data_IF_756258168502
#
_entry.id   IF_756258168502
#
_cell.length_a   1.000
_cell.length_b   1.000
_cell.length_c   1.000
_cell.angle_alpha   90.00
_cell.angle_beta   90.00
_cell.angle_gamma   90.00
#
_symmetry.space_group_name_H-M   'P 1'
#
loop_
_entity.id
_entity.type
_entity.pdbx_description
1 polymer ?
#
# COMPACT_ATOMS: atom_id res chain seq x y z
N UNK A 1 -11.75 13.24 60.88
CA UNK A 1 -10.94 12.34 59.87
C UNK A 1 -12.10 12.60 58.98
N UNK A 2 -11.21 13.85 57.86
CA UNK A 2 -11.68 14.33 57.27
C UNK A 2 -11.66 13.72 55.59
N UNK A 3 -13.22 13.12 54.88
CA UNK A 3 -12.87 12.53 53.53
C UNK A 3 -12.72 13.18 52.40
N UNK A 4 -11.55 13.95 51.50
CA UNK A 4 -11.85 14.48 50.82
C UNK A 4 -11.83 13.63 49.29
N UNK A 5 -13.23 13.92 48.25
CA UNK A 5 -13.30 13.29 47.09
C UNK A 5 -12.62 13.62 46.37
N UNK A 6 -11.84 12.59 45.06
CA UNK A 6 -11.23 13.15 43.86
C UNK A 6 -11.89 13.79 43.05
N UNK A 7 -11.08 15.23 42.60
CA UNK A 7 -11.46 16.08 41.43
C UNK A 7 -11.44 15.60 40.73
N UNK A 8 -12.86 15.12 39.29
CA UNK A 8 -12.51 14.82 37.79
C UNK A 8 -11.38 16.10 36.84
N UNK A 9 -10.61 15.59 36.50
CA UNK A 9 -10.01 16.66 35.31
C UNK A 9 -10.25 16.25 34.13
N UNK A 10 -11.40 17.20 33.70
CA UNK A 10 -11.42 17.17 32.23
C UNK A 10 -10.36 17.06 31.16
N UNK A 11 -10.46 16.07 30.51
CA UNK A 11 -8.99 16.20 29.41
C UNK A 11 -9.71 16.27 28.33
N UNK A 12 -9.04 18.25 27.85
CA UNK A 12 -9.25 18.72 26.52
C UNK A 12 -8.80 17.47 25.74
N UNK A 13 -9.98 17.75 24.59
CA UNK A 13 -9.62 17.01 23.60
C UNK A 13 -8.27 17.80 22.41
N UNK A 14 -7.26 16.89 21.99
CA UNK A 14 -6.64 16.97 20.83
C UNK A 14 -7.49 17.78 19.60
N UNK A 15 -7.03 19.11 19.38
CA UNK A 15 -7.19 19.62 18.33
C UNK A 15 -7.15 19.17 16.51
N UNK A 16 -8.01 18.85 16.09
CA UNK A 16 -7.74 18.03 14.69
C UNK A 16 -7.02 19.60 13.89
N UNK A 17 -5.60 18.90 13.32
CA UNK A 17 -4.86 19.68 12.41
C UNK A 17 -5.71 20.18 10.89
N UNK A 18 -5.33 20.63 10.59
CA UNK A 18 -6.75 21.37 9.39
C UNK A 18 -6.44 20.59 8.54
N UNK A 19 -7.56 20.10 7.49
CA UNK A 19 -7.72 19.69 5.82
C UNK A 19 -6.72 20.23 4.95
N UNK A 20 -6.09 19.67 4.43
CA UNK A 20 -5.64 20.17 2.82
C UNK A 20 -6.51 20.18 1.61
N UNK A 21 -7.39 21.09 1.52
CA UNK A 21 -7.74 21.78 0.32
C UNK A 21 -6.60 22.27 -0.88
N UNK A 22 -6.89 21.17 -2.33
CA UNK A 22 -6.18 21.43 -3.49
C UNK A 22 -6.70 21.90 -4.39
N UNK A 23 -6.12 23.04 -4.89
CA UNK A 23 -5.93 23.24 -6.08
C UNK A 23 -5.41 22.34 -7.37
N UNK A 24 -5.98 22.34 -8.49
CA UNK A 24 -5.51 22.22 -9.86
C UNK A 24 -5.96 22.78 -10.89
N UNK A 25 -5.29 22.80 -12.36
CA UNK A 25 -5.24 24.07 -12.66
C UNK A 25 -6.32 24.25 -14.07
N UNK A 26 -7.47 24.78 -14.04
CA UNK A 26 -8.01 25.69 -15.29
C UNK A 26 -7.10 25.67 -16.49
N UNK A 27 -7.50 25.00 -17.31
CA UNK A 27 -7.09 25.22 -18.86
C UNK A 27 -8.07 26.44 -19.59
N UNK A 28 -7.85 27.92 -19.62
CA UNK A 28 -8.47 28.68 -20.71
C UNK A 28 -7.47 28.95 -21.39
N UNK A 29 -8.12 28.92 -23.26
CA UNK A 29 -7.32 29.53 -24.00
C UNK A 29 -7.22 28.78 -25.52
N UNK A 30 -8.18 28.37 -26.53
CA UNK A 30 -7.76 28.01 -27.59
C UNK A 30 -8.26 29.11 -28.65
N UNK A 31 -7.60 29.58 -29.04
CA UNK A 31 -7.35 30.73 -29.88
C UNK A 31 -8.03 30.33 -31.41
N UNK A 32 -8.88 30.41 -32.12
CA UNK A 32 -9.83 30.29 -33.21
C UNK A 32 -8.87 30.95 -34.42
N UNK A 33 -8.33 30.25 -35.27
CA UNK A 33 -7.88 30.20 -36.56
C UNK A 33 -8.70 30.39 -37.97
N UNK A 34 -8.51 31.08 -38.95
CA UNK A 34 -9.52 30.88 -39.72
C UNK A 34 -9.34 29.99 -40.95
N UNK A 35 -10.43 29.15 -40.97
CA UNK A 35 -10.33 27.80 -42.38
C UNK A 35 -10.37 28.64 -43.27
N UNK A 36 -9.41 27.84 -44.37
CA UNK A 36 -9.57 27.84 -45.80
C UNK A 36 -10.46 27.28 -46.64
N UNK A 37 -11.40 27.74 -47.21
CA UNK A 37 -12.04 27.53 -48.45
C UNK A 37 -12.01 26.57 -49.55
N UNK A 38 -12.10 25.08 -49.36
CA UNK A 38 -11.58 24.28 -50.45
C UNK A 38 -12.72 23.49 -50.45
N UNK A 39 -13.44 22.98 -50.92
CA UNK A 39 -14.80 22.00 -51.24
C UNK A 39 -14.95 21.84 -52.28
N UNK A 40 -14.48 20.57 -52.91
CA UNK A 40 -15.11 19.46 -53.74
C UNK A 40 -14.21 18.15 -54.07
N UNK A 41 -13.14 18.37 -53.32
CA UNK A 41 -12.62 16.69 -53.82
C UNK A 41 -13.34 15.77 -52.24
N UNK A 42 -14.00 14.97 -53.08
CA UNK A 42 -14.42 13.54 -52.56
C UNK A 42 -14.84 12.97 -51.46
N UNK A 43 -15.97 13.25 -50.59
CA UNK A 43 -17.01 12.80 -49.69
C UNK A 43 -16.39 11.27 -49.30
N UNK A 44 -16.17 10.07 -50.59
CA UNK A 44 -15.72 9.08 -50.49
C UNK A 44 -14.32 9.14 -49.86
N UNK A 45 -13.06 9.70 -50.38
CA UNK A 45 -12.02 9.84 -49.82
C UNK A 45 -12.15 9.78 -48.58
N UNK A 46 -12.56 10.92 -47.91
CA UNK A 46 -12.60 11.48 -46.68
C UNK A 46 -13.22 10.41 -45.59
N UNK A 47 -14.22 9.60 -45.86
CA UNK A 47 -14.91 8.20 -45.66
C UNK A 47 -13.77 6.88 -45.60
N UNK A 48 -13.00 6.96 -46.90
CA UNK A 48 -12.06 5.97 -46.70
C UNK A 48 -10.91 6.27 -45.77
N UNK A 49 -10.37 7.47 -45.76
CA UNK A 49 -9.57 7.84 -45.21
C UNK A 49 -9.81 7.96 -43.60
N UNK A 50 -11.13 7.99 -43.03
CA UNK A 50 -11.27 7.77 -42.01
C UNK A 50 -11.77 6.04 -41.02
N UNK A 51 -12.11 5.48 -42.61
CA UNK A 51 -12.03 4.07 -41.95
C UNK A 51 -10.67 3.45 -41.72
N UNK A 52 -9.47 4.05 -42.94
CA UNK A 52 -8.17 3.23 -42.43
C UNK A 52 -7.51 3.93 -41.28
N UNK A 53 -8.17 5.12 -40.91
CA UNK A 53 -7.49 6.52 -39.34
C UNK A 53 -8.12 5.01 -38.61
N UNK A 54 -9.44 4.71 -38.54
CA UNK A 54 -9.87 3.81 -37.47
C UNK A 54 -9.75 2.56 -37.59
N UNK A 55 -8.82 1.61 -38.76
CA UNK A 55 -8.21 0.41 -38.67
C UNK A 55 -6.61 0.61 -38.37
N UNK A 56 -6.04 1.97 -38.16
CA UNK A 56 -4.64 2.29 -37.58
C UNK A 56 -4.94 2.68 -36.06
N UNK A 57 -6.03 2.71 -35.56
CA UNK A 57 -6.59 2.75 -33.99
C UNK A 57 -5.42 1.86 -33.32
N UNK A 58 -4.46 2.12 -32.36
CA UNK A 58 -4.19 0.73 -31.41
C UNK A 58 -5.59 0.07 -31.35
N UNK A 59 -5.95 -1.05 -31.08
CA UNK A 59 -6.46 -2.14 -30.75
C UNK A 59 -6.60 -1.47 -28.74
N UNK A 60 -5.29 -1.26 -28.14
CA UNK A 60 -5.31 -0.83 -27.25
C UNK A 60 -6.43 0.79 -26.60
N UNK A 61 -6.87 1.00 -28.15
CA UNK A 61 -8.10 2.49 -27.30
C UNK A 61 -9.12 1.72 -27.21
N UNK A 62 -9.78 0.89 -27.61
CA UNK A 62 -11.08 0.01 -27.65
C UNK A 62 -11.23 -0.54 -26.56
N UNK A 63 -9.93 -1.05 -25.79
CA UNK A 63 -9.91 -1.40 -24.58
C UNK A 63 -10.78 -0.88 -23.36
N UNK A 64 -11.66 -1.68 -23.03
CA UNK A 64 -13.01 -1.07 -22.25
C UNK A 64 -11.70 -0.53 -20.64
N UNK A 65 -11.64 0.40 -20.45
CA UNK A 65 -10.92 1.30 -19.29
C UNK A 65 -11.75 0.31 -18.16
N UNK A 66 -11.29 -0.87 -17.88
CA UNK A 66 -11.69 -1.35 -16.52
C UNK A 66 -11.10 -0.28 -15.51
N UNK A 67 -11.51 0.30 -14.80
CA UNK A 67 -11.73 1.23 -13.65
C UNK A 67 -10.82 0.78 -12.62
N UNK A 68 -9.74 0.68 -12.44
CA UNK A 68 -8.83 0.47 -11.25
C UNK A 68 -9.31 1.03 -9.98
N UNK A 69 -9.70 0.58 -8.90
CA UNK A 69 -9.67 1.49 -7.79
C UNK A 69 -8.93 1.76 -6.90
N UNK A 70 -7.90 1.19 -7.25
CA UNK A 70 -5.95 1.26 -6.91
C UNK A 70 -5.21 2.04 -7.40
N UNK A 71 -5.37 3.47 -7.61
CA UNK A 71 -4.64 4.51 -7.89
C UNK A 71 -3.15 5.13 -7.01
N UNK A 72 -2.31 5.25 -8.02
CA UNK A 72 -1.04 6.17 -7.48
C UNK A 72 -1.01 7.45 -7.38
N UNK A 73 -0.88 8.01 -6.23
CA UNK A 73 -1.15 9.84 -6.49
C UNK A 73 0.08 9.81 -6.99
N UNK A 74 -0.22 11.30 -8.01
CA UNK A 74 1.46 11.80 -8.97
C UNK A 74 2.62 12.16 -8.18
N UNK A 75 2.50 12.28 -7.13
CA UNK A 75 3.91 12.41 -6.08
C UNK A 75 4.30 11.18 -5.90
N UNK A 76 3.87 9.81 -6.02
CA UNK A 76 5.04 8.40 -6.18
C UNK A 76 5.57 8.64 -7.29
N UNK A 77 6.87 8.54 -7.09
CA UNK A 77 7.46 8.35 -8.34
C UNK A 77 7.60 6.73 -9.33
N UNK A 78 7.64 6.63 -10.70
CA UNK A 78 7.20 6.04 -11.69
C UNK A 78 8.28 4.54 -10.98
N UNK A 79 9.48 4.82 -10.42
CA UNK A 79 10.63 3.94 -10.07
C UNK A 79 10.13 3.18 -8.71
N UNK A 80 9.43 4.15 -7.74
CA UNK A 80 8.46 3.40 -6.92
C UNK A 80 7.60 2.31 -7.37
N UNK A 81 6.61 3.12 -7.81
CA UNK A 81 5.33 2.36 -8.92
C UNK A 81 6.07 0.97 -9.41
N UNK A 82 7.00 0.50 -10.14
CA UNK A 82 7.67 -0.49 -10.73
C UNK A 82 8.40 -1.30 -9.75
N UNK A 83 9.28 -0.78 -8.72
CA UNK A 83 9.63 -1.67 -7.47
C UNK A 83 8.42 -2.36 -7.12
N UNK A 84 7.24 -1.26 -6.24
CA UNK A 84 6.20 -2.13 -5.87
C UNK A 84 5.07 -3.06 -6.69
N UNK A 85 5.25 -2.86 -8.03
CA UNK A 85 4.56 -3.85 -8.80
C UNK A 85 5.67 -4.82 -8.71
N UNK A 86 7.49 -5.08 -9.26
CA UNK A 86 7.84 -5.68 -9.47
C UNK A 86 7.83 -7.05 -8.01
N UNK A 87 7.92 -6.32 -6.50
CA UNK A 87 7.22 -7.54 -5.52
C UNK A 87 6.00 -7.97 -5.67
N UNK A 88 4.52 -7.32 -5.78
CA UNK A 88 3.25 -7.78 -5.84
C UNK A 88 3.69 -8.94 -7.31
N UNK A 89 3.99 -9.00 -8.47
CA UNK A 89 4.14 -9.88 -8.61
C UNK A 89 5.45 -11.01 -8.88
N UNK A 90 5.78 -11.17 -7.49
CA UNK A 90 6.71 -12.08 -7.24
C UNK A 90 5.97 -12.62 -5.95
N UNK A 91 4.72 -11.71 -5.55
CA UNK A 91 3.86 -12.36 -4.52
C UNK A 91 2.99 -13.22 -5.36
N UNK A 92 1.99 -12.63 -6.28
CA UNK A 92 1.15 -13.02 -6.80
C UNK A 92 1.20 -13.94 -7.70
N UNK A 93 2.41 -13.97 -8.62
CA UNK A 93 2.38 -14.97 -9.64
C UNK A 93 2.69 -14.15 -11.36
N UNK A 94 2.00 -12.88 -10.90
CA UNK A 94 0.91 -12.44 -12.14
C UNK A 94 2.29 -11.57 -12.80
N UNK A 95 2.87 -12.09 -13.97
CA UNK A 95 4.87 -11.87 -14.87
C UNK A 95 4.25 -9.62 -15.08
N UNK A 96 2.50 -9.88 -15.46
CA UNK A 96 2.27 -8.82 -15.92
C UNK A 96 1.43 -7.67 -15.41
N UNK A 97 1.74 -7.75 -14.24
CA UNK A 97 1.09 -6.49 -13.28
C UNK A 97 1.90 -5.46 -13.44
N UNK A 98 1.56 -4.37 -12.77
CA UNK A 98 2.02 -3.49 -13.27
C UNK A 98 0.95 -1.76 -13.19
N UNK A 99 1.53 -1.13 -12.54
CA UNK A 99 0.68 0.33 -12.50
C UNK A 99 0.88 1.10 -14.32
N UNK A 100 -0.17 1.68 -14.46
CA UNK A 100 -0.32 2.49 -16.34
C UNK A 100 0.15 3.84 -15.93
N UNK A 101 0.47 4.42 -17.51
CA UNK A 101 0.94 5.72 -16.94
C UNK A 101 0.30 6.36 -16.17
N UNK A 102 -1.72 6.31 -15.95
CA UNK A 102 -2.39 7.24 -14.80
C UNK A 102 -1.78 6.66 -13.18
N UNK A 103 -1.13 5.64 -13.22
CA UNK A 103 -0.85 5.15 -12.11
C UNK A 103 -1.78 3.99 -11.49
N UNK A 104 -2.72 3.93 -12.18
CA UNK A 104 -3.90 2.65 -11.96
C UNK A 104 -3.19 1.69 -12.03
N UNK A 105 -3.56 0.54 -11.42
CA UNK A 105 -2.74 -0.90 -10.51
C UNK A 105 -3.89 -1.50 -11.95
N UNK A 106 -2.90 -2.07 -12.81
CA UNK A 106 -3.56 -3.53 -13.78
C UNK A 106 -3.02 -5.00 -13.37
N UNK A 107 -4.06 -5.43 -13.24
CA UNK A 107 -3.58 -6.80 -12.81
C UNK A 107 -3.30 -7.71 -14.05
N UNK A 108 -2.44 -8.83 -13.88
CA UNK A 108 -2.35 -9.27 -14.48
C UNK A 108 -2.81 -10.31 -15.03
N UNK A 109 -2.42 -11.10 -16.28
CA UNK A 109 -2.83 -12.52 -16.61
C UNK A 109 -2.19 -13.61 -16.18
N UNK A 110 -2.86 -14.81 -16.48
CA UNK A 110 -1.91 -16.00 -16.51
C UNK A 110 -1.23 -16.42 -15.83
N UNK A 111 -0.79 -16.12 -14.20
CA UNK A 111 -0.37 -16.22 -13.06
C UNK A 111 0.86 -17.53 -12.87
N UNK A 112 1.39 -17.62 -13.07
CA UNK A 112 2.63 -18.74 -12.56
C UNK A 112 3.47 -18.29 -11.17
N UNK A 113 2.79 -19.54 -10.61
CA UNK A 113 2.94 -19.51 -8.93
C UNK A 113 2.59 -18.68 -8.58
N UNK A 114 3.07 -17.98 -7.36
CA UNK A 114 2.54 -17.51 -6.23
C UNK A 114 1.54 -17.51 -5.06
N UNK A 115 0.92 -16.36 -4.28
CA UNK A 115 -0.07 -16.91 -3.43
C UNK A 115 -1.59 -16.63 -4.37
N UNK A 116 -2.20 -17.83 -4.11
CA UNK A 116 -3.68 -17.73 -4.49
C UNK A 116 -4.38 -16.48 -4.08
N UNK A 117 -4.41 -16.34 -2.58
CA UNK A 117 -4.86 -15.65 -1.56
C UNK A 117 -4.72 -14.36 -2.13
N UNK A 118 -3.57 -13.45 -2.36
CA UNK A 118 -2.76 -12.37 -2.34
C UNK A 118 -3.68 -12.03 -3.76
N UNK A 119 -3.30 -13.12 -4.79
CA UNK A 119 -4.74 -12.29 -6.45
C UNK A 119 -5.95 -12.08 -5.77
N UNK A 120 -6.35 -12.97 -5.22
CA UNK A 120 -8.16 -12.81 -4.74
C UNK A 120 -8.41 -11.82 -3.85
N UNK A 121 -7.74 -11.06 -2.94
CA UNK A 121 -7.46 -10.01 -2.26
C UNK A 121 -7.07 -8.80 -3.05
N UNK A 122 -6.27 -8.55 -4.14
CA UNK A 122 -5.46 -7.57 -4.90
C UNK A 122 -7.13 -7.52 -6.56
N UNK A 123 -7.58 -9.14 -6.50
CA UNK A 123 -8.71 -8.71 -7.07
C UNK A 123 -9.89 -8.02 -7.10
N UNK A 124 -9.71 -8.11 -5.36
CA UNK A 124 -11.16 -7.87 -4.73
C UNK A 124 -10.87 -6.17 -4.59
N UNK A 125 -10.21 -5.63 -4.44
CA UNK A 125 -9.72 -4.20 -4.14
C UNK A 125 -10.22 -3.08 -5.54
N UNK A 126 -9.12 -3.95 -6.38
CA UNK A 126 -9.19 -3.56 -7.80
C UNK A 126 -10.69 -3.07 -8.52
N UNK A 127 -11.59 -4.47 -8.23
CA UNK A 127 -12.77 -4.25 -8.74
C UNK A 127 -14.14 -4.07 -7.78
N UNK A 128 -13.65 -3.90 -6.21
CA UNK A 128 -14.53 -3.82 -5.72
C UNK A 128 -15.11 -2.07 -5.41
N UNK A 129 -15.73 -2.57 -4.17
CA UNK A 129 -16.99 -0.81 -4.32
C UNK A 129 -16.39 0.52 -3.47
N UNK A 130 -14.31 0.08 -3.21
CA UNK A 130 -13.94 1.09 -2.47
C UNK A 130 -12.51 1.31 -3.28
N UNK A 131 -12.51 2.67 -3.40
CA UNK A 131 -11.30 3.69 -3.85
C UNK A 131 -10.02 3.46 -2.78
N UNK A 132 -9.35 2.95 -3.82
CA UNK A 132 -7.78 3.33 -2.65
C UNK A 132 -6.74 3.88 -3.37
N UNK A 133 -6.10 5.00 -2.66
CA UNK A 133 -4.58 6.10 -3.88
C UNK A 133 -3.89 5.52 -2.53
N UNK A 134 -2.38 5.15 -3.35
CA UNK A 134 -1.28 4.80 -2.94
C UNK A 134 -0.28 6.34 -3.04
N UNK A 135 0.25 6.24 -1.77
CA UNK A 135 1.02 7.75 -1.54
C UNK A 135 2.52 7.47 -0.79
N UNK A 136 3.48 7.91 -1.35
CA UNK A 136 4.51 8.10 -1.08
C UNK A 136 4.51 8.71 0.23
N UNK A 137 5.11 7.99 1.57
CA UNK A 137 5.52 8.79 3.16
C UNK A 137 6.72 8.54 3.28
N UNK A 138 8.00 8.19 2.31
CA UNK A 138 9.13 8.16 2.97
C UNK A 138 9.51 8.96 3.63
N UNK A 139 10.91 8.97 4.50
CA UNK A 139 10.93 9.46 5.64
C UNK A 139 9.83 10.49 6.81
N UNK A 140 9.07 10.11 6.85
CA UNK A 140 8.02 10.36 7.57
C UNK A 140 8.12 9.34 8.92
N UNK A 141 8.25 10.52 9.35
CA UNK A 141 8.25 10.47 11.05
C UNK A 141 6.51 9.65 11.56
N UNK A 142 5.90 10.22 11.66
CA UNK A 142 4.54 9.39 11.80
C UNK A 142 3.60 8.51 11.28
N UNK A 143 4.53 7.57 10.01
CA UNK A 143 4.37 6.34 9.40
C UNK A 143 5.36 5.56 9.43
N UNK A 144 4.90 4.43 9.94
CA UNK A 144 6.06 3.22 10.20
C UNK A 144 5.80 1.99 9.38
N UNK A 145 6.72 1.97 8.35
CA UNK A 145 6.31 1.23 7.05
C UNK A 145 5.06 1.24 6.21
N UNK A 146 3.79 0.97 6.50
CA UNK A 146 2.93 1.53 5.73
C UNK A 146 1.63 1.84 6.82
N UNK A 147 0.72 2.47 6.38
CA UNK A 147 -0.63 3.46 6.98
C UNK A 147 -1.67 2.78 6.38
N UNK A 148 -2.78 2.95 6.70
CA UNK A 148 -3.88 2.99 5.62
C UNK A 148 -4.79 4.51 7.06
N UNK A 149 -5.40 5.43 6.02
CA UNK A 149 -6.12 6.35 6.70
C UNK A 149 -7.51 6.41 5.64
N UNK A 150 -8.64 6.64 6.10
CA UNK A 150 -9.77 7.28 5.54
C UNK A 150 -9.55 8.42 4.92
N UNK A 151 -9.82 8.23 3.55
CA UNK A 151 -9.95 9.38 2.14
C UNK A 151 -10.97 10.09 2.07
N UNK A 152 -10.58 11.22 1.91
CA UNK A 152 -12.48 12.32 1.69
C UNK A 152 -12.54 13.11 0.09
N UNK A 153 -13.55 12.44 -0.44
CA UNK A 153 -13.52 13.74 -1.81
C UNK A 153 -13.45 14.51 -1.95
N UNK A 154 -13.00 15.34 -3.28
CA UNK A 154 -12.92 16.97 -2.65
C UNK A 154 -13.84 17.55 -2.93
N UNK A 155 -15.46 16.91 -3.66
CA UNK A 155 -16.35 17.20 -3.68
C UNK A 155 -17.78 16.39 -2.72
N UNK A 156 -18.58 16.92 -2.48
CA UNK A 156 -19.61 15.86 -2.10
C UNK A 156 -20.31 15.21 -4.10
N UNK A 157 -19.17 13.97 -3.96
CA UNK A 157 -19.94 13.58 -5.11
C UNK A 157 -20.95 12.63 -4.64
N UNK A 158 -22.27 12.86 -4.91
CA UNK A 158 -23.47 11.83 -4.93
C UNK A 158 -22.95 10.23 -4.71
N UNK A 159 -23.67 9.56 -3.62
CA UNK A 159 -22.93 7.67 -3.97
C UNK A 159 -21.54 7.82 -4.18
N UNK A 160 -21.01 8.73 -3.52
CA UNK A 160 -19.34 8.07 -4.05
C UNK A 160 -18.79 7.07 -2.61
N UNK A 161 -18.17 6.10 -3.66
CA UNK A 161 -17.54 5.16 -2.52
C UNK A 161 -17.09 5.08 -1.52
N UNK A 162 -16.47 4.36 -0.63
CA UNK A 162 -15.23 4.93 0.52
C UNK A 162 -13.83 4.92 -0.63
N UNK A 163 -13.34 5.33 0.08
CA UNK A 163 -11.96 5.98 -0.29
C UNK A 163 -10.85 5.85 0.69
N UNK A 164 -9.70 5.40 0.45
CA UNK A 164 -8.69 4.62 1.75
C UNK A 164 -7.64 5.16 1.36
N UNK A 165 -6.68 5.76 2.02
CA UNK A 165 -5.07 6.54 1.56
C UNK A 165 -4.22 5.48 2.23
N UNK A 166 -3.55 4.77 1.52
CA UNK A 166 -2.30 3.89 2.08
C UNK A 166 -1.23 4.12 1.81
N UNK A 167 -0.36 4.82 2.80
CA UNK A 167 0.94 5.30 2.82
C UNK A 167 1.93 4.29 3.15
N UNK A 168 3.26 4.58 2.23
CA UNK A 168 4.00 3.56 2.13
C UNK A 168 5.12 4.45 2.23
N UNK A 169 6.36 4.21 3.42
CA UNK A 169 7.60 4.95 4.04
C UNK A 169 8.57 3.46 3.10
N UNK A 170 8.71 3.59 2.05
CA UNK A 170 9.91 2.89 1.25
C UNK A 170 11.40 2.90 1.87
N UNK A 171 11.73 4.20 2.65
CA UNK A 171 12.91 4.34 3.21
C UNK A 171 13.15 3.17 4.31
N UNK A 172 11.66 3.41 5.12
CA UNK A 172 11.93 2.46 6.64
C UNK A 172 12.39 0.62 5.94
N UNK A 173 11.70 0.35 4.86
CA UNK A 173 11.78 -0.92 4.28
C UNK A 173 13.93 -1.22 3.94
N UNK A 174 14.24 -0.07 3.67
CA UNK A 174 15.53 -0.13 3.26
C UNK A 174 16.78 0.08 4.74
N UNK A 175 15.96 0.27 5.65
CA UNK A 175 16.45 0.20 7.14
C UNK A 175 16.51 -1.33 7.90
N UNK A 176 15.47 -1.89 7.13
CA UNK A 176 15.62 -3.26 8.04
C UNK A 176 16.39 -4.15 7.57
N UNK A 177 17.14 -5.27 8.38
CA UNK A 177 18.60 -5.97 8.32
C UNK A 177 17.65 -7.37 8.98
N UNK A 178 18.64 -8.43 8.57
CA UNK A 178 18.18 -9.47 9.47
C UNK A 178 18.48 -11.06 8.34
N UNK A 179 17.76 -12.08 8.43
CA UNK A 179 17.92 -13.00 7.98
C UNK A 179 17.30 -13.19 6.41
N UNK A 180 17.70 -13.43 5.55
CA UNK A 180 17.11 -13.45 3.99
C UNK A 180 15.86 -13.84 4.23
N UNK A 181 15.56 -15.26 4.27
CA UNK A 181 13.95 -15.52 4.14
C UNK A 181 13.09 -14.81 4.66
N UNK A 182 13.34 -14.07 6.31
CA UNK A 182 12.29 -12.70 7.04
C UNK A 182 12.52 -11.82 5.87
N UNK A 183 13.25 -11.39 5.45
CA UNK A 183 13.92 -10.14 4.64
C UNK A 183 12.24 -10.14 3.39
N UNK A 184 12.85 -11.29 2.99
CA UNK A 184 12.17 -11.91 1.75
C UNK A 184 10.39 -11.89 2.15
N UNK A 185 9.89 -12.05 3.54
CA UNK A 185 8.80 -12.06 3.93
C UNK A 185 8.27 -10.78 4.43
N UNK A 186 9.23 -9.90 4.59
CA UNK A 186 9.05 -8.53 4.96
C UNK A 186 9.20 -7.32 3.88
N UNK A 187 8.51 -6.78 2.71
CA UNK A 187 9.30 -5.84 2.29
C UNK A 187 7.49 -5.14 1.67
N UNK A 188 7.94 -3.91 0.81
CA UNK A 188 6.80 -3.07 1.06
C UNK A 188 5.92 -3.57 -0.18
N UNK A 189 6.19 -4.90 -0.68
CA UNK A 189 4.46 -5.56 -1.62
C UNK A 189 3.70 -5.92 -0.18
N UNK A 190 4.73 -7.39 0.89
CA UNK A 190 3.79 -7.14 1.89
C UNK A 190 2.77 -6.45 3.01
N UNK A 191 4.11 -5.07 2.89
CA UNK A 191 3.03 -3.99 3.83
C UNK A 191 1.93 -3.38 2.70
N UNK A 192 2.07 -3.07 1.77
CA UNK A 192 0.91 -3.42 1.21
C UNK A 192 -0.43 -3.59 0.84
N UNK A 193 0.33 -5.32 0.69
CA UNK A 193 -1.39 -6.42 1.40
C UNK A 193 -1.82 -6.24 2.25
N UNK A 194 -0.97 -6.06 3.12
CA UNK A 194 -1.41 -5.87 4.65
C UNK A 194 -2.79 -4.58 5.13
N UNK A 195 -2.00 -3.67 4.37
CA UNK A 195 -3.07 -2.50 4.53
C UNK A 195 -4.55 -2.56 3.56
N UNK A 196 -4.08 -3.34 2.22
CA UNK A 196 -5.13 -3.64 1.50
C UNK A 196 -6.37 -4.76 2.21
N UNK A 197 -5.69 -5.56 2.77
CA UNK A 197 -6.94 -6.43 3.41
C UNK A 197 -7.82 -5.73 5.10
N UNK A 198 -7.07 -5.02 5.46
CA UNK A 198 -7.60 -4.08 6.40
C UNK A 198 -8.57 -3.36 5.78
N UNK A 199 -8.45 -2.41 4.66
CA UNK A 199 -9.42 -2.01 3.93
C UNK A 199 -10.60 -2.66 3.22
N UNK A 200 -10.32 -4.08 2.70
CA UNK A 200 -11.47 -5.17 2.31
C UNK A 200 -11.69 -6.37 2.82
N UNK A 201 -11.48 -6.48 4.14
CA UNK A 201 -11.78 -7.44 4.93
C UNK A 201 -11.76 -6.83 6.16
N UNK A 202 -11.96 -5.69 6.61
CA UNK A 202 -11.94 -4.83 7.79
C UNK A 202 -11.37 -6.12 8.93
N UNK A 203 -10.29 -6.09 8.45
CA UNK A 203 -9.48 -7.52 9.76
C UNK A 203 -9.03 -6.96 9.91
N UNK A 204 -8.61 -7.02 11.76
CA UNK A 204 -8.28 -6.62 12.65
C UNK A 204 -6.38 -7.22 13.31
N UNK A 205 -5.68 -5.90 13.38
CA UNK A 205 -4.60 -6.17 13.91
C UNK A 205 -4.36 -6.95 15.63
N UNK A 206 -3.59 -7.77 15.50
CA UNK A 206 -3.54 -8.33 17.13
C UNK A 206 -3.79 -6.97 18.13
N UNK A 207 -4.34 -7.48 19.32
CA UNK A 207 -4.64 -6.40 20.18
C UNK A 207 -3.90 -7.54 21.42
N UNK A 208 -3.40 -7.77 20.98
CA UNK A 208 -2.77 -9.17 22.29
C UNK A 208 -1.03 -9.65 22.19
N UNK A 209 -0.17 -9.54 23.14
CA UNK A 209 0.89 -10.32 23.11
C UNK A 209 0.72 -11.89 22.35
N UNK A 210 1.75 -12.26 21.85
CA UNK A 210 1.93 -13.83 21.28
C UNK A 210 0.18 -14.25 20.35
N UNK A 211 -0.52 -13.14 20.26
CA UNK A 211 -0.89 -13.38 18.37
C UNK A 211 -0.61 -12.85 17.72
N UNK A 212 -0.67 -13.42 16.11
CA UNK A 212 -0.75 -12.34 14.95
C UNK A 212 -1.77 -11.49 14.58
N UNK A 213 -2.94 -11.69 15.32
CA UNK A 213 -3.93 -10.99 14.60
C UNK A 213 -4.73 -11.50 13.36
N UNK A 214 -6.03 -10.92 13.02
CA UNK A 214 -6.80 -11.79 11.88
C UNK A 214 -6.02 -11.10 10.52
N UNK A 215 -5.29 -9.83 10.14
CA UNK A 215 -4.61 -9.40 9.00
C UNK A 215 -3.67 -10.29 9.23
N UNK A 216 -3.07 -10.21 9.67
CA UNK A 216 -1.29 -10.93 10.00
C UNK A 216 -1.62 -12.40 9.57
N UNK A 217 -2.55 -13.15 9.79
CA UNK A 217 -3.04 -14.53 9.61
C UNK A 217 -3.51 -14.46 8.01
N UNK A 218 -4.06 -13.76 7.61
CA UNK A 218 -4.68 -13.47 6.23
C UNK A 218 -3.20 -14.25 5.36
N UNK A 219 -2.36 -12.56 5.79
CA UNK A 219 -0.58 -12.45 5.36
C UNK A 219 -0.01 -13.76 4.95
N UNK A 220 0.07 -14.27 6.77
CA UNK A 220 0.82 -15.40 6.66
C UNK A 220 0.24 -16.87 5.99
N UNK A 221 -1.35 -16.70 5.57
CA UNK A 221 -1.46 -17.59 4.84
C UNK A 221 -0.87 -17.16 3.09
N UNK A 222 -1.22 -15.83 2.67
CA UNK A 222 -0.06 -15.73 1.16
C UNK A 222 1.06 -16.23 1.39
N UNK A 223 1.81 -15.98 2.57
CA UNK A 223 3.14 -16.53 2.83
C UNK A 223 3.44 -17.82 2.49
N UNK A 224 2.84 -18.58 3.52
CA UNK A 224 2.56 -19.92 3.56
C UNK A 224 2.56 -20.75 1.70
N UNK A 225 1.68 -20.05 0.97
CA UNK A 225 1.29 -20.60 -0.46
C UNK A 225 2.89 -19.83 -1.19
N UNK A 226 3.74 -19.30 -0.89
CA UNK A 226 4.37 -18.71 -1.51
C UNK A 226 6.25 -19.60 -1.15
N UNK A 227 6.01 -20.34 0.05
CA UNK A 227 6.78 -20.88 0.89
C UNK A 227 7.87 -19.72 1.42
N UNK A 228 6.98 -18.92 2.24
CA UNK A 228 8.18 -17.99 3.44
C UNK A 228 7.82 -18.21 4.45
N UNK A 229 8.89 -17.75 5.26
CA UNK A 229 8.67 -18.03 6.38
C UNK A 229 7.05 -17.18 6.57
N UNK A 230 6.65 -17.51 8.42
CA UNK A 230 5.34 -16.52 8.69
C UNK A 230 5.54 -15.96 10.17
N UNK A 231 5.28 -14.76 9.76
CA UNK A 231 5.36 -13.78 11.23
C UNK A 231 4.91 -14.84 12.50
N UNK A 232 5.82 -14.94 13.32
CA UNK A 232 5.23 -15.51 14.33
C UNK A 232 4.53 -14.71 15.94
N UNK A 233 4.70 -14.04 15.86
CA UNK A 233 4.17 -12.53 16.53
C UNK A 233 3.82 -11.22 15.93
N UNK A 234 2.62 -10.61 16.37
CA UNK A 234 2.20 -8.80 15.89
C UNK A 234 3.26 -8.71 16.57
N UNK A 235 3.56 -8.19 17.43
CA UNK A 235 4.12 -7.25 18.35
C UNK A 235 5.34 -7.65 18.21
N UNK A 236 6.72 -7.06 18.69
CA UNK A 236 8.44 -6.69 18.40
C UNK A 236 8.73 -6.61 19.16
N UNK A 237 9.93 -7.32 20.04
CA UNK A 237 10.50 -6.90 21.03
C UNK A 237 11.75 -6.18 21.10
N UNK A 238 11.64 -5.03 21.94
CA UNK A 238 13.06 -4.26 22.29
C UNK A 238 14.28 -4.70 22.65
N UNK A 239 15.04 -4.94 21.97
CA UNK A 239 16.89 -5.37 22.32
C UNK A 239 17.57 -4.44 22.47
N UNK A 240 17.65 -3.98 24.04
CA UNK A 240 18.80 -2.93 24.32
C UNK A 240 20.46 -3.81 24.09
N UNK A 241 21.05 -3.46 23.22
CA UNK A 241 22.69 -3.79 22.80
C UNK A 241 23.38 -3.30 23.64
N UNK A 242 23.80 -2.37 24.39
CA UNK A 242 24.43 -1.57 25.12
C UNK A 242 24.05 -0.36 26.48
N UNK A 243 23.76 -0.65 27.40
CA UNK A 243 23.81 0.16 28.34
C UNK A 243 24.91 1.09 28.32
N UNK A 244 25.60 1.53 27.19
CA UNK A 244 26.90 2.79 27.52
C UNK A 244 25.91 4.27 27.39
N UNK A 245 26.22 5.06 28.47
CA UNK A 245 25.39 6.52 28.41
C UNK A 245 25.29 7.41 27.32
N UNK A 246 26.29 7.26 26.45
CA UNK A 246 26.48 8.17 25.47
C UNK A 246 26.11 7.47 24.11
N UNK A 247 25.23 6.25 24.00
CA UNK A 247 24.41 5.82 22.71
C UNK A 247 23.81 4.63 23.04
N UNK A 248 22.34 4.91 22.85
CA UNK A 248 20.96 4.27 23.35
C UNK A 248 20.86 3.87 21.90
N UNK A 249 21.02 2.88 21.28
CA UNK A 249 20.34 1.98 20.23
C UNK A 249 19.54 1.45 20.40
N UNK A 250 18.14 1.59 19.68
CA UNK A 250 16.91 0.95 20.03
C UNK A 250 16.79 0.05 19.00
N UNK A 251 17.11 -1.47 18.95
CA UNK A 251 16.72 -2.59 18.01
C UNK A 251 15.39 -2.90 18.34
N UNK A 252 14.53 -3.33 17.34
CA UNK A 252 12.74 -3.28 16.73
C UNK A 252 13.51 -4.95 16.40
N UNK A 253 12.85 -6.17 17.02
CA UNK A 253 12.86 -7.30 16.57
C UNK A 253 11.51 -7.96 16.31
N UNK A 254 11.67 -8.67 15.06
CA UNK A 254 10.55 -9.55 14.45
C UNK A 254 11.23 -10.49 14.39
N UNK A 255 10.05 -11.95 14.79
CA UNK A 255 10.24 -13.16 14.45
C UNK A 255 9.21 -14.11 13.44
N UNK A 256 9.98 -14.69 12.49
CA UNK A 256 8.95 -15.16 11.50
C UNK A 256 9.73 -16.80 11.52
N UNK A 257 8.73 -17.54 11.51
CA UNK A 257 8.68 -19.41 11.50
C UNK A 257 8.30 -20.00 10.09
N UNK A 258 8.81 -20.92 10.30
CA UNK A 258 8.92 -22.03 8.61
C UNK A 258 8.90 -23.30 9.18
N UNK A 259 8.34 -24.34 9.17
CA UNK A 259 8.00 -25.66 9.04
C UNK A 259 9.25 -26.31 8.03
N UNK A 260 9.91 -27.15 8.68
CA UNK A 260 10.92 -27.72 7.22
C UNK A 260 10.10 -29.19 7.03
N UNK A 261 8.97 -29.55 5.91
CA UNK A 261 8.62 -30.88 5.99
C UNK A 261 10.00 -31.13 5.44
N UNK A 262 10.38 -32.92 5.59
CA UNK A 262 9.27 -33.68 6.50
C UNK A 262 9.63 -33.65 7.88
N UNK A 263 10.21 -33.05 8.51
CA UNK A 263 10.48 -33.05 9.81
C UNK A 263 9.82 -32.50 11.13
N UNK A 264 8.64 -31.37 10.56
CA UNK A 264 7.97 -30.45 11.68
C UNK A 264 8.67 -29.97 12.50
N UNK A 265 10.35 -29.55 12.28
CA UNK A 265 11.12 -29.03 12.87
C UNK A 265 10.18 -27.36 12.29
N UNK A 266 9.79 -26.22 13.72
CA UNK A 266 10.50 -24.69 13.72
C UNK A 266 11.49 -24.58 13.33
N UNK A 267 11.73 -23.50 12.01
CA UNK A 267 12.75 -22.43 11.90
C UNK A 267 12.70 -21.45 11.67
N UNK A 268 13.36 -20.54 13.28
CA UNK A 268 13.26 -19.08 13.09
C UNK A 268 14.02 -18.33 12.31
N UNK A 269 13.18 -17.15 12.25
CA UNK A 269 14.26 -16.14 11.50
C UNK A 269 13.56 -14.98 11.83
N UNK A 270 14.93 -14.14 12.21
CA UNK A 270 15.03 -13.07 12.54
C UNK A 270 14.94 -11.84 11.45
N UNK A 271 14.14 -10.29 11.92
CA UNK A 271 14.39 -9.35 11.18
C UNK A 271 14.65 -8.34 12.04
N UNK A 272 14.99 -7.35 11.94
CA UNK A 272 15.74 -6.26 13.13
C UNK A 272 16.27 -5.10 12.34
N UNK A 273 15.70 -3.63 12.93
CA UNK A 273 15.91 -2.57 12.58
C UNK A 273 16.42 -1.65 14.00
N UNK A 274 16.79 -0.58 13.55
CA UNK A 274 16.79 0.91 15.10
C UNK A 274 15.60 1.35 14.90
N UNK A 275 14.99 1.41 16.15
CA UNK A 275 13.60 2.50 16.11
C UNK A 275 13.75 3.80 15.97
N UNK A 276 15.40 4.44 15.93
CA UNK A 276 15.30 5.64 15.40
C UNK A 276 15.36 5.91 14.07
N UNK A 277 15.79 5.19 13.54
CA UNK A 277 15.78 5.33 11.99
C UNK A 277 14.57 5.00 11.00
N UNK A 278 13.71 4.42 11.77
CA UNK A 278 11.93 4.19 11.34
C UNK A 278 11.03 4.81 12.13
N UNK A 279 10.19 5.19 11.17
CA UNK A 279 9.35 6.28 11.86
C UNK A 279 8.26 5.31 12.58
N UNK A 280 7.25 6.19 13.13
CA UNK A 280 5.85 6.08 14.01
C UNK A 280 6.21 5.52 15.13
N UNK A 281 7.35 5.12 15.55
CA UNK A 281 8.01 4.59 16.83
C UNK A 281 8.11 5.59 17.53
N UNK A 282 7.39 6.27 18.72
CA UNK A 282 7.03 6.88 19.91
C UNK A 282 7.22 6.83 20.94
N UNK A 283 8.20 7.31 22.28
CA UNK A 283 8.53 6.25 23.57
C UNK A 283 6.88 6.41 24.41
N UNK A 284 5.54 6.84 23.99
CA UNK A 284 4.72 6.72 24.99
C UNK A 284 4.00 5.48 24.27
N UNK A 285 4.23 4.84 23.13
CA UNK A 285 3.53 3.54 22.41
C UNK A 285 4.53 2.40 22.71
N UNK A 286 5.04 2.19 23.81
CA UNK A 286 5.79 1.08 24.25
C UNK A 286 5.33 -0.49 24.06
N UNK A 287 3.61 -0.44 23.37
CA UNK A 287 3.73 -1.30 22.63
C UNK A 287 3.26 -0.81 21.29
N UNK A 288 4.02 -0.60 20.55
CA UNK A 288 3.18 0.13 19.17
C UNK A 288 2.53 -0.92 18.50
N UNK A 289 1.45 -1.40 18.02
CA UNK A 289 0.33 -2.09 17.47
C UNK A 289 0.80 -1.15 15.67
N UNK A 290 1.62 -1.51 14.68
CA UNK A 290 2.00 -1.28 13.83
C UNK A 290 0.38 -1.02 13.60
N UNK A 291 0.14 0.51 12.51
CA UNK A 291 -1.67 0.84 12.36
C UNK A 291 -1.09 1.95 11.44
#
# INVERSE_FOLDING_TARGET
MDLTAPQHRRRDSPELAPAEVFDGPIWEGADLLPRPRWILISRILRVAWLAAALLFLPADLLAETNASNVVCRNGLAVERREELAGKLRKITGWSDLKFDLTGALRLGTNPVNGSKKARELLSRVVTGGTAVVLEDASKRADVAFCQVLPGKWKANVPDSHPAFVVRIDFADFENVMGDAPALQAFDAGWGLLHELDHVVNNSLDATCLGEPGECEAHINEMRHECGLPQRAQYFYTYSPLTVDSAFITRLVQLSFEQEEAPSRKKKRYLLVWDANLVGGITEGKKIAVLR
#
